data_IF_410079073536
#
_entry.id   IF_410079073536
#
_cell.length_a   1.000
_cell.length_b   1.000
_cell.length_c   1.000
_cell.angle_alpha   90.00
_cell.angle_beta   90.00
_cell.angle_gamma   90.00
#
_symmetry.space_group_name_H-M   'P 1'
#
loop_
_entity.id
_entity.type
_entity.pdbx_description
1 polymer ?
#
# COMPACT_ATOMS: atom_id res chain seq x y z
N UNK A 1 8.51 6.66 12.37
CA UNK A 1 7.87 5.38 11.29
C UNK A 1 6.21 5.44 11.10
N UNK A 2 6.46 5.98 9.38
CA UNK A 2 4.82 6.52 9.03
C UNK A 2 4.33 4.55 8.56
N UNK A 3 3.57 4.36 9.30
CA UNK A 3 2.40 3.39 8.43
C UNK A 3 1.32 4.38 7.98
N UNK A 4 1.73 4.05 6.50
CA UNK A 4 0.75 4.44 4.98
C UNK A 4 -0.15 3.43 4.73
N UNK A 5 -1.12 3.91 4.64
CA UNK A 5 -2.25 3.57 3.30
C UNK A 5 -2.04 4.34 2.34
N UNK A 6 -1.66 4.00 1.30
CA UNK A 6 -1.43 4.87 -0.07
C UNK A 6 -2.57 4.62 -1.24
N UNK A 7 -3.34 5.33 -1.72
CA UNK A 7 -3.86 5.23 -3.03
C UNK A 7 -3.01 5.60 -3.88
N UNK A 8 -3.11 4.53 -4.92
CA UNK A 8 -2.57 5.01 -6.11
C UNK A 8 -3.42 5.15 -7.06
N UNK A 9 -3.24 6.21 -8.05
CA UNK A 9 -4.23 6.41 -9.16
C UNK A 9 -3.49 6.01 -10.33
N UNK A 10 -4.31 4.86 -10.82
CA UNK A 10 -3.46 4.65 -12.31
C UNK A 10 -4.08 5.31 -13.14
N UNK A 11 -3.36 6.37 -13.76
CA UNK A 11 -4.49 6.76 -14.82
C UNK A 11 -3.72 6.49 -16.45
N UNK A 12 -4.55 5.47 -16.61
CA UNK A 12 -4.29 4.83 -18.15
C UNK A 12 -4.50 5.88 -19.32
N UNK A 13 -3.80 6.82 -19.22
CA UNK A 13 -4.18 8.20 -20.04
C UNK A 13 -2.95 8.22 -21.24
N UNK A 14 -2.97 7.91 -22.53
CA UNK A 14 -2.69 8.44 -23.80
C UNK A 14 -1.68 9.74 -23.62
N UNK A 15 -0.25 9.76 -23.77
CA UNK A 15 -0.13 10.69 -23.81
C UNK A 15 -0.20 11.01 -24.86
N UNK A 16 -1.06 11.25 -26.24
CA UNK A 16 -0.83 12.61 -26.72
C UNK A 16 -0.21 13.48 -26.65
N UNK A 17 1.11 14.06 -26.73
CA UNK A 17 1.59 15.02 -26.68
C UNK A 17 1.51 15.90 -28.06
N UNK A 18 0.14 16.39 -27.87
CA UNK A 18 -0.15 17.65 -28.82
C UNK A 18 0.88 18.32 -29.44
N UNK A 19 1.84 17.61 -30.61
CA UNK A 19 1.99 18.54 -31.65
C UNK A 19 1.06 19.13 -32.62
N UNK A 20 1.30 20.53 -32.94
CA UNK A 20 -0.17 21.31 -33.41
C UNK A 20 -0.41 20.42 -35.01
N UNK A 21 -1.61 19.71 -34.90
CA UNK A 21 -2.13 19.41 -36.34
C UNK A 21 -2.33 20.20 -37.35
N UNK A 22 -1.42 19.67 -38.34
CA UNK A 22 -1.69 19.40 -39.71
C UNK A 22 -1.43 18.61 -40.29
N UNK A 23 -2.56 17.94 -41.02
CA UNK A 23 -3.23 17.22 -42.11
C UNK A 23 -2.89 15.86 -42.26
N UNK A 24 -4.09 15.13 -43.10
CA UNK A 24 -4.77 14.18 -43.26
C UNK A 24 -5.22 12.92 -42.44
N UNK A 25 -6.60 12.81 -42.28
CA UNK A 25 -6.94 11.60 -42.19
C UNK A 25 -7.09 10.88 -43.81
N UNK A 26 -7.00 9.43 -43.48
CA UNK A 26 -7.08 8.17 -43.88
C UNK A 26 -6.60 6.94 -43.36
N UNK A 27 -7.74 5.86 -43.10
CA UNK A 27 -7.88 4.72 -42.10
C UNK A 27 -6.86 3.97 -43.88
N UNK A 28 -5.74 3.58 -43.06
CA UNK A 28 -5.18 2.14 -43.59
C UNK A 28 -3.76 2.16 -43.16
N UNK A 29 -3.33 2.32 -41.66
CA UNK A 29 -2.43 2.14 -40.56
C UNK A 29 -2.30 1.09 -39.92
N UNK A 30 -2.73 0.19 -39.90
CA UNK A 30 -2.50 -1.35 -39.48
C UNK A 30 -1.95 -2.02 -39.79
N UNK A 31 -1.93 -2.34 -41.16
CA UNK A 31 -0.78 -3.56 -41.62
C UNK A 31 0.50 -2.57 -42.17
N UNK A 32 0.68 -1.65 -42.43
CA UNK A 32 2.08 -1.06 -43.01
C UNK A 32 2.70 -0.89 -41.68
N UNK A 33 2.26 -0.66 -40.29
CA UNK A 33 3.17 -0.73 -39.26
C UNK A 33 3.63 -1.90 -38.73
N UNK A 34 2.95 -3.39 -38.64
CA UNK A 34 3.20 -4.30 -38.03
C UNK A 34 4.18 -4.86 -39.20
N UNK A 35 3.60 -4.23 -40.89
CA UNK A 35 5.04 -4.65 -42.08
C UNK A 35 6.60 -4.16 -41.65
N UNK A 36 6.30 -2.82 -41.68
CA UNK A 36 7.28 -1.64 -40.79
C UNK A 36 8.27 -2.58 -39.45
N UNK A 37 7.71 -3.32 -38.46
CA UNK A 37 8.24 -3.42 -37.31
C UNK A 37 8.89 -4.74 -37.49
N UNK A 38 8.37 -5.77 -38.94
CA UNK A 38 8.46 -6.95 -38.81
C UNK A 38 10.48 -7.17 -39.56
N UNK A 39 10.08 -5.86 -40.66
CA UNK A 39 11.55 -5.38 -42.12
C UNK A 39 12.81 -4.85 -40.97
N UNK A 40 12.26 -4.13 -39.66
CA UNK A 40 13.14 -3.65 -38.87
C UNK A 40 14.30 -4.89 -38.22
N UNK A 41 13.60 -5.73 -37.55
CA UNK A 41 13.89 -7.15 -37.01
C UNK A 41 15.80 -7.78 -37.64
N UNK A 42 15.54 -7.37 -38.64
CA UNK A 42 16.71 -7.76 -39.13
C UNK A 42 18.46 -7.49 -39.78
N UNK A 43 18.18 -6.07 -39.66
CA UNK A 43 19.81 -5.36 -39.92
C UNK A 43 19.84 -4.03 -38.93
N UNK A 44 19.73 -4.53 -37.39
CA UNK A 44 20.42 -3.44 -36.53
C UNK A 44 21.87 -4.28 -36.10
N UNK A 45 23.35 -3.70 -36.34
CA UNK A 45 24.64 -4.11 -35.88
C UNK A 45 24.02 -4.18 -34.10
N UNK A 46 24.82 -4.82 -33.19
CA UNK A 46 24.80 -4.15 -31.73
C UNK A 46 25.16 -3.10 -31.64
N UNK A 47 26.35 -2.62 -32.18
CA UNK A 47 26.29 -1.35 -31.54
C UNK A 47 25.32 -0.18 -31.78
N UNK A 48 24.37 -0.49 -32.65
CA UNK A 48 23.50 1.24 -32.86
C UNK A 48 22.61 0.58 -31.92
N UNK A 49 22.32 -0.70 -31.37
CA UNK A 49 21.21 -0.93 -30.28
C UNK A 49 21.67 -0.46 -29.31
N UNK A 50 22.75 -0.64 -29.21
CA UNK A 50 23.67 -0.01 -27.61
C UNK A 50 23.90 1.43 -27.89
N UNK A 51 23.77 1.99 -28.84
CA UNK A 51 23.66 3.46 -29.07
C UNK A 51 22.49 4.01 -28.58
N UNK A 52 21.29 3.35 -29.05
CA UNK A 52 20.20 4.18 -28.75
C UNK A 52 19.83 3.78 -27.19
N UNK A 53 20.04 2.31 -26.75
CA UNK A 53 19.83 2.39 -25.25
C UNK A 53 19.99 3.81 -24.72
N UNK A 54 21.71 3.90 -24.27
CA UNK A 54 22.13 5.00 -23.34
C UNK A 54 21.59 6.23 -24.39
N UNK A 55 21.75 6.71 -25.34
CA UNK A 55 20.62 7.55 -25.87
C UNK A 55 19.07 7.84 -25.51
N UNK A 56 18.29 6.58 -24.84
CA UNK A 56 16.85 6.61 -24.55
C UNK A 56 17.42 7.38 -22.44
N UNK A 57 18.16 6.21 -22.19
CA UNK A 57 18.51 6.45 -21.08
C UNK A 57 18.94 7.89 -20.32
N UNK A 58 19.70 8.10 -21.27
CA UNK A 58 20.42 9.74 -20.89
C UNK A 58 19.71 10.77 -21.06
N UNK A 59 19.21 11.12 -22.66
CA UNK A 59 18.45 11.95 -23.07
C UNK A 59 16.67 12.43 -22.60
N UNK A 60 16.29 11.14 -22.30
CA UNK A 60 15.29 10.65 -21.97
C UNK A 60 14.58 10.27 -20.64
N UNK A 61 15.11 9.52 -19.69
CA UNK A 61 14.87 8.58 -19.04
C UNK A 61 14.93 9.65 -17.49
N UNK A 62 16.23 9.87 -17.77
CA UNK A 62 16.93 10.79 -16.59
C UNK A 62 16.54 12.34 -16.43
N UNK A 63 16.41 12.93 -17.73
CA UNK A 63 15.27 14.29 -17.74
C UNK A 63 14.43 14.65 -17.12
N UNK A 64 13.78 13.69 -17.57
CA UNK A 64 11.90 13.14 -16.62
C UNK A 64 12.02 12.80 -15.01
N UNK A 65 13.38 12.28 -14.91
CA UNK A 65 13.40 11.35 -13.25
C UNK A 65 14.05 12.64 -12.57
N UNK A 66 14.49 13.56 -13.36
CA UNK A 66 15.24 14.46 -12.66
C UNK A 66 13.89 15.89 -12.88
N UNK A 67 13.05 15.74 -13.35
CA UNK A 67 11.72 16.56 -13.40
C UNK A 67 10.78 16.26 -12.40
N UNK A 68 10.58 15.20 -11.83
CA UNK A 68 10.09 14.44 -11.06
C UNK A 68 10.89 14.75 -9.76
N UNK A 69 11.89 14.77 -9.23
CA UNK A 69 12.70 15.17 -8.44
C UNK A 69 12.85 16.40 -7.77
N UNK A 70 13.03 17.52 -8.44
CA UNK A 70 13.58 18.74 -8.22
C UNK A 70 12.44 19.72 -8.64
N UNK A 71 11.55 19.32 -9.83
CA UNK A 71 10.25 20.29 -10.04
C UNK A 71 9.06 20.08 -9.30
N UNK A 72 8.89 18.77 -9.29
CA UNK A 72 7.78 18.30 -8.68
C UNK A 72 7.66 17.45 -7.86
N UNK A 73 9.69 17.89 -6.80
CA UNK A 73 9.89 17.48 -5.43
C UNK A 73 8.96 15.87 -4.81
N UNK A 74 8.99 15.14 -5.88
CA UNK A 74 8.38 13.96 -5.52
C UNK A 74 8.78 13.45 -4.14
N UNK A 75 8.57 12.77 -3.11
CA UNK A 75 9.02 11.62 -1.58
C UNK A 75 9.19 10.65 -2.29
N UNK A 76 8.37 10.18 -3.38
CA UNK A 76 8.67 8.46 -3.24
C UNK A 76 8.78 8.09 -4.81
N UNK A 77 9.79 7.79 -5.10
CA UNK A 77 10.08 7.06 -6.35
C UNK A 77 9.82 5.19 -5.99
N UNK A 78 8.38 4.66 -6.87
CA UNK A 78 8.26 3.64 -7.08
C UNK A 78 8.26 3.22 -8.43
N UNK A 79 9.07 2.58 -8.58
CA UNK A 79 9.32 1.99 -10.20
C UNK A 79 9.11 0.68 -10.57
N UNK A 80 9.17 0.42 -11.73
CA UNK A 80 8.07 -0.84 -12.02
C UNK A 80 9.08 -1.69 -12.56
N UNK A 81 8.83 -3.11 -12.92
CA UNK A 81 9.32 -4.52 -12.88
C UNK A 81 10.93 -4.33 -12.97
N UNK A 82 11.73 -3.41 -12.51
CA UNK A 82 13.54 -3.22 -12.90
C UNK A 82 13.84 -3.19 -14.23
N UNK A 83 15.02 -3.02 -14.82
CA UNK A 83 15.83 -2.72 -16.35
C UNK A 83 16.42 -1.65 -15.48
N UNK A 84 17.23 -1.81 -17.19
CA UNK A 84 17.97 -0.61 -17.49
C UNK A 84 17.65 0.41 -16.89
N UNK A 85 18.77 1.50 -16.29
CA UNK A 85 17.90 2.85 -15.41
C UNK A 85 19.42 3.40 -15.14
N UNK A 86 19.19 4.63 -15.15
CA UNK A 86 20.06 5.93 -14.74
C UNK A 86 19.81 6.18 -13.21
N UNK A 87 18.84 5.36 -12.24
CA UNK A 87 18.88 6.27 -11.25
C UNK A 87 20.12 5.74 -10.10
N UNK A 88 20.62 4.99 -10.47
CA UNK A 88 22.28 4.76 -9.63
C UNK A 88 22.90 5.94 -9.84
N UNK A 89 23.10 6.38 -11.08
CA UNK A 89 23.70 7.82 -11.47
C UNK A 89 23.42 9.17 -10.53
N UNK A 90 22.22 8.67 -10.62
CA UNK A 90 21.50 10.06 -10.06
C UNK A 90 20.95 10.27 -9.08
N UNK A 91 20.48 8.70 -7.85
CA UNK A 91 20.06 8.88 -7.13
C UNK A 91 21.16 9.80 -5.44
N UNK A 92 22.08 9.30 -6.08
CA UNK A 92 23.06 10.45 -4.63
C UNK A 92 22.61 11.60 -4.59
N UNK A 93 22.32 12.44 -5.65
CA UNK A 93 22.36 13.94 -6.01
C UNK A 93 21.36 13.83 -5.14
N UNK A 94 19.52 13.38 -6.05
CA UNK A 94 18.32 13.47 -5.31
C UNK A 94 17.89 13.42 -3.70
N UNK A 95 18.88 12.34 -3.28
CA UNK A 95 18.94 12.14 -1.62
C UNK A 95 19.61 13.18 -0.83
N UNK A 96 20.88 14.03 -1.34
CA UNK A 96 21.70 15.10 -1.24
C UNK A 96 20.78 16.01 -1.13
N UNK A 97 20.40 16.75 -2.22
CA UNK A 97 19.30 17.42 -2.17
C UNK A 97 18.27 17.37 -1.62
N UNK A 98 17.00 17.20 -1.34
CA UNK A 98 16.10 16.06 -0.31
C UNK A 98 16.93 16.55 1.06
N UNK A 99 17.80 15.84 1.51
CA UNK A 99 18.60 16.60 2.80
C UNK A 99 18.40 17.97 3.37
N UNK A 100 19.33 18.57 2.34
CA UNK A 100 20.01 20.15 2.01
C UNK A 100 18.68 20.79 1.99
N UNK A 101 17.34 20.00 1.89
CA UNK A 101 16.35 20.53 1.79
C UNK A 101 14.98 20.09 2.93
N UNK A 102 15.69 19.74 3.43
CA UNK A 102 15.13 19.51 4.92
C UNK A 102 14.03 18.13 5.01
N UNK A 103 14.16 17.36 3.37
CA UNK A 103 13.19 16.41 3.17
C UNK A 103 13.92 15.14 2.92
N UNK A 104 13.08 14.02 3.43
CA UNK A 104 12.75 12.45 3.26
C UNK A 104 12.29 12.50 1.81
N UNK A 105 13.14 11.72 1.49
CA UNK A 105 13.09 10.77 -0.64
C UNK A 105 13.11 9.24 -0.20
N UNK A 106 12.59 8.55 -0.91
CA UNK A 106 13.03 6.95 -1.14
C UNK A 106 12.38 6.51 -1.78
N UNK A 107 13.08 5.20 -2.62
CA UNK A 107 12.72 4.14 -3.21
C UNK A 107 12.67 3.11 -3.47
N UNK A 108 11.58 2.57 -4.19
CA UNK A 108 11.46 0.99 -3.78
C UNK A 108 12.45 0.31 -4.34
N UNK A 109 12.35 -1.11 -3.89
CA UNK A 109 13.48 -2.29 -4.89
C UNK A 109 13.39 -2.78 -6.01
N UNK A 110 12.58 -1.88 -7.10
CA UNK A 110 12.68 -2.00 -8.19
C UNK A 110 13.02 -0.74 -9.32
N UNK A 111 13.82 0.21 -8.64
CA UNK A 111 13.71 1.68 -9.71
C UNK A 111 15.56 0.66 -10.01
N UNK A 112 16.14 -0.26 -9.62
CA UNK A 112 17.30 -0.97 -10.61
C UNK A 112 18.43 0.13 -9.59
N UNK A 113 18.93 -0.79 -9.29
CA UNK A 113 20.36 -0.79 -7.87
C UNK A 113 20.53 -1.68 -7.39
N UNK A 114 21.61 -1.53 -6.89
CA UNK A 114 22.13 -2.11 -5.08
C UNK A 114 21.24 -1.72 -4.04
N UNK A 115 20.69 -0.24 -3.91
CA UNK A 115 20.49 0.50 -3.01
C UNK A 115 18.96 0.32 -3.32
N UNK A 116 17.94 0.62 -1.69
CA UNK A 116 16.80 0.87 -2.40
C UNK A 116 16.28 0.84 -0.80
N UNK A 117 15.05 1.55 -0.32
CA UNK A 117 14.63 1.81 0.63
C UNK A 117 13.35 0.88 1.46
N UNK A 118 12.65 0.20 0.76
CA UNK A 118 11.92 -0.74 0.73
C UNK A 118 11.51 -1.61 -0.38
N UNK A 119 11.15 -2.76 0.15
CA UNK A 119 10.62 -3.90 -0.90
C UNK A 119 9.08 -3.59 -1.40
N UNK A 120 8.69 -4.29 -2.59
CA UNK A 120 7.66 -3.61 -3.22
C UNK A 120 6.85 -5.26 -3.86
N UNK A 121 6.38 -5.82 -2.57
CA UNK A 121 6.08 -6.99 -3.41
C UNK A 121 4.42 -6.84 -3.67
N UNK A 122 4.13 -7.42 -4.81
CA UNK A 122 2.69 -7.34 -5.44
C UNK A 122 1.58 -8.83 -4.87
N UNK A 123 0.76 -8.26 -4.31
CA UNK A 123 -1.09 -9.05 -4.26
C UNK A 123 -0.25 -9.77 -2.74
N UNK A 124 0.58 -9.38 -1.92
CA UNK A 124 1.17 -10.52 -1.17
C UNK A 124 1.04 -10.20 0.06
N UNK A 125 0.52 -10.79 1.00
CA UNK A 125 0.12 -11.26 2.13
C UNK A 125 1.45 -11.89 3.02
N UNK A 126 2.37 -11.27 3.79
CA UNK A 126 3.24 -12.35 4.03
C UNK A 126 2.89 -12.80 5.25
N UNK A 127 3.22 -14.24 4.65
CA UNK A 127 2.89 -15.21 6.47
C UNK A 127 3.91 -14.98 7.55
N UNK A 128 4.30 -13.99 7.08
CA UNK A 128 5.39 -13.67 8.99
C UNK A 128 6.07 -12.26 8.59
N UNK A 129 5.97 -12.25 9.62
CA UNK A 129 6.81 -10.54 10.02
C UNK A 129 8.12 -10.41 9.11
N UNK A 130 8.28 -9.11 8.55
CA UNK A 130 9.48 -8.87 8.14
C UNK A 130 10.25 -7.39 8.65
N UNK A 131 11.34 -8.05 8.72
CA UNK A 131 12.71 -6.56 9.17
C UNK A 131 12.45 -5.29 8.63
N UNK A 132 12.81 -5.63 7.35
CA UNK A 132 13.21 -4.69 6.08
C UNK A 132 11.77 -4.42 5.56
N UNK A 133 11.90 -3.21 5.57
CA UNK A 133 10.48 -2.23 5.29
C UNK A 133 10.17 -2.68 3.54
N UNK A 134 8.89 -2.88 3.52
CA UNK A 134 7.96 -3.43 2.32
C UNK A 134 6.49 -2.93 2.08
N UNK A 135 6.33 -2.42 1.24
CA UNK A 135 5.19 -2.24 0.57
C UNK A 135 4.46 -3.30 -0.42
N UNK A 136 3.48 -3.49 0.18
CA UNK A 136 2.00 -4.59 -0.47
C UNK A 136 1.61 -3.29 -1.64
N UNK A 137 1.83 -3.71 -2.43
CA UNK A 137 0.80 -3.23 -3.36
C UNK A 137 -0.55 -4.11 -4.34
N UNK A 138 -1.51 -3.66 -4.36
CA UNK A 138 -2.40 -4.39 -4.91
C UNK A 138 -3.60 -3.47 -5.48
N UNK A 139 -5.07 -3.90 -5.80
CA UNK A 139 -5.47 -3.14 -7.04
C UNK A 139 -7.22 -3.13 -6.60
N UNK A 140 -8.54 -2.00 -6.77
CA UNK A 140 -9.48 -2.32 -6.32
C UNK A 140 -10.29 -3.38 -7.23
N UNK A 141 -9.69 -3.09 -8.36
CA UNK A 141 -10.44 -4.27 -9.61
C UNK A 141 -9.49 -5.29 -9.74
N UNK A 142 -9.50 -6.50 -8.79
CA UNK A 142 -8.81 -7.61 -8.93
C UNK A 142 -7.84 -8.50 -10.46
N UNK A 143 -8.75 -7.57 -11.68
CA UNK A 143 -8.16 -8.41 -12.40
C UNK A 143 -7.17 -7.21 -13.46
N UNK A 144 -6.82 -5.79 -12.83
CA UNK A 144 -6.30 -4.56 -13.78
C UNK A 144 -6.05 -3.66 -12.88
N UNK A 145 -5.13 -3.07 -12.60
CA UNK A 145 -4.50 -1.60 -12.28
C UNK A 145 -5.22 -0.58 -12.99
N UNK A 146 -5.20 -0.85 -14.52
CA UNK A 146 -5.71 0.38 -15.42
C UNK A 146 -7.65 -0.18 -14.97
N UNK A 147 -8.03 1.08 -15.41
CA UNK A 147 -9.55 0.98 -15.69
C UNK A 147 -10.01 -0.06 -16.54
N UNK A 148 -10.89 -0.84 -16.03
CA UNK A 148 -11.26 -2.44 -17.20
C UNK A 148 -12.99 -2.15 -16.81
N UNK A 149 -13.20 -1.86 -17.80
CA UNK A 149 -14.91 -1.99 -18.25
C UNK A 149 -15.66 -3.10 -17.88
N UNK A 150 -14.54 -4.27 -18.34
CA UNK A 150 -15.23 -5.66 -18.05
C UNK A 150 -15.50 -6.07 -16.74
N UNK A 151 -15.34 -5.43 -15.86
CA UNK A 151 -15.36 -5.97 -14.37
C UNK A 151 -16.29 -5.67 -13.86
N UNK A 152 -17.29 -6.60 -13.51
CA UNK A 152 -18.89 -6.04 -13.16
C UNK A 152 -18.11 -5.55 -11.41
N UNK A 153 -19.42 -4.56 -11.34
CA UNK A 153 -19.03 -3.99 -9.96
C UNK A 153 -19.07 -5.04 -8.88
N UNK A 154 -19.69 -6.39 -8.63
CA UNK A 154 -19.71 -6.74 -7.89
C UNK A 154 -18.57 -7.64 -7.91
N UNK A 155 -17.58 -7.78 -8.54
CA UNK A 155 -15.91 -8.31 -8.24
C UNK A 155 -15.12 -7.19 -7.65
N UNK A 156 -15.38 -5.55 -7.78
CA UNK A 156 -14.49 -5.28 -6.88
C UNK A 156 -14.08 -5.68 -5.78
N UNK A 157 -13.21 -5.41 -5.38
CA UNK A 157 -13.15 -5.44 -3.36
C UNK A 157 -13.62 -5.15 -2.90
N UNK A 158 -14.11 -5.55 -1.79
CA UNK A 158 -15.18 -4.90 -1.23
C UNK A 158 -14.48 -4.17 0.57
N UNK A 159 -15.13 -3.66 1.53
CA UNK A 159 -14.11 -2.48 2.77
C UNK A 159 -13.37 -3.63 3.62
N UNK A 160 -14.11 -4.92 3.84
CA UNK A 160 -13.89 -5.74 4.44
C UNK A 160 -12.33 -6.64 4.15
N UNK A 161 -12.46 -6.91 2.75
CA UNK A 161 -11.47 -7.89 2.31
C UNK A 161 -10.02 -6.48 2.42
N UNK A 162 -10.32 -4.92 1.85
CA UNK A 162 -9.23 -3.86 1.47
C UNK A 162 -8.77 -3.40 3.25
N UNK A 163 -9.70 -3.66 4.02
CA UNK A 163 -9.98 -3.36 5.70
C UNK A 163 -8.51 -4.56 6.39
N UNK A 164 -9.06 -5.79 5.98
CA UNK A 164 -8.31 -6.53 6.60
C UNK A 164 -7.36 -6.88 5.87
N UNK A 165 -6.88 -7.01 4.68
CA UNK A 165 -5.44 -7.12 4.46
C UNK A 165 -4.27 -5.85 4.53
N UNK A 166 -5.04 -4.65 4.83
CA UNK A 166 -4.57 -3.39 5.53
C UNK A 166 -4.07 -3.81 6.87
N UNK A 167 -5.09 -4.09 7.83
CA UNK A 167 -4.61 -4.41 9.22
C UNK A 167 -3.41 -5.58 9.52
N UNK A 168 -3.47 -6.53 8.38
CA UNK A 168 -2.72 -7.46 8.06
C UNK A 168 -1.44 -7.09 7.97
N UNK A 169 -1.03 -6.50 6.77
CA UNK A 169 0.22 -5.86 6.43
C UNK A 169 0.92 -5.39 7.21
N UNK A 170 0.06 -4.11 8.13
CA UNK A 170 0.31 -3.54 8.95
C UNK A 170 1.37 -4.00 10.42
N UNK A 171 0.48 -5.04 10.78
CA UNK A 171 1.05 -5.84 12.01
C UNK A 171 2.04 -6.71 11.50
N UNK A 172 2.27 -7.07 9.90
CA UNK A 172 3.59 -7.54 10.02
C UNK A 172 4.63 -6.27 9.07
N UNK A 173 4.38 -5.14 9.79
CA UNK A 173 6.36 -3.89 9.76
C UNK A 173 6.30 -3.26 7.98
N UNK A 174 4.60 -3.66 7.70
CA UNK A 174 4.19 -3.48 6.08
C UNK A 174 3.57 -2.20 5.85
N UNK A 175 3.95 -1.70 4.98
CA UNK A 175 3.21 -0.74 4.40
C UNK A 175 1.67 -0.68 3.16
N UNK A 176 0.59 -0.85 3.28
CA UNK A 176 0.02 -0.75 2.04
C UNK A 176 -0.33 -0.10 1.11
N UNK A 177 -0.57 -0.25 0.06
CA UNK A 177 -0.81 0.32 -1.55
C UNK A 177 -2.21 -0.34 -2.11
N UNK A 178 -3.41 0.37 -2.34
CA UNK A 178 -4.19 -0.10 -2.97
C UNK A 178 -4.57 0.86 -4.12
N UNK A 179 -4.28 0.41 -5.18
CA UNK A 179 -4.31 0.84 -6.60
C UNK A 179 -5.56 1.14 -7.05
N UNK A 180 -6.07 2.47 -7.48
CA UNK A 180 -7.63 2.84 -8.32
C UNK A 180 -7.50 3.05 -9.84
N UNK A 181 -8.15 2.18 -10.67
CA UNK A 181 -7.93 2.76 -11.79
C UNK A 181 -9.74 3.78 -12.41
N UNK A 182 -9.27 5.05 -12.52
CA UNK A 182 -10.41 6.11 -12.66
C UNK A 182 -10.69 5.71 -14.48
N UNK A 183 -11.91 5.28 -14.91
CA UNK A 183 -12.38 6.05 -16.37
C UNK A 183 -11.55 6.80 -17.13
N UNK A 184 -11.23 6.95 -18.12
CA UNK A 184 -10.63 7.52 -19.20
C UNK A 184 -10.98 9.57 -18.53
N UNK A 185 -12.27 9.97 -18.45
CA UNK A 185 -12.80 11.20 -17.89
C UNK A 185 -12.21 10.96 -16.39
N UNK A 186 -11.81 10.69 -15.65
CA UNK A 186 -11.12 10.68 -14.33
C UNK A 186 -11.91 10.23 -13.14
N UNK A 187 -13.14 9.75 -13.58
CA UNK A 187 -14.08 9.51 -12.79
C UNK A 187 -13.34 7.90 -11.74
N UNK A 188 -13.77 8.60 -10.95
CA UNK A 188 -13.45 6.75 -9.85
C UNK A 188 -14.60 5.85 -10.42
N UNK A 189 -14.67 4.73 -9.94
CA UNK A 189 -15.55 3.94 -10.43
C UNK A 189 -16.34 3.71 -8.63
N UNK A 190 -17.59 3.35 -8.65
CA UNK A 190 -18.49 3.71 -7.87
C UNK A 190 -18.19 2.55 -6.84
N UNK A 191 -18.03 1.39 -6.67
CA UNK A 191 -17.89 -0.04 -5.57
C UNK A 191 -15.81 0.65 -5.42
N UNK A 192 -15.28 1.02 -6.14
CA UNK A 192 -13.53 1.44 -5.35
C UNK A 192 -13.92 2.46 -4.48
N UNK A 193 -14.80 3.37 -4.78
CA UNK A 193 -15.00 4.73 -3.60
C UNK A 193 -15.96 4.65 -2.72
N UNK A 194 -17.14 3.23 -2.55
CA UNK A 194 -17.87 2.95 -1.63
C UNK A 194 -16.93 2.24 -0.26
N UNK A 195 -15.91 1.51 -1.29
CA UNK A 195 -15.15 0.74 -0.62
C UNK A 195 -14.28 1.07 0.21
N UNK A 196 -13.48 2.16 -0.25
CA UNK A 196 -12.75 3.36 0.43
C UNK A 196 -12.83 3.85 1.08
N UNK A 197 -14.36 4.54 1.06
CA UNK A 197 -14.80 5.33 2.33
C UNK A 197 -15.36 4.68 3.35
N UNK A 198 -15.42 3.42 3.62
CA UNK A 198 -16.05 2.39 4.50
C UNK A 198 -14.57 1.98 5.16
N UNK A 199 -13.45 1.83 4.45
CA UNK A 199 -12.14 1.95 5.28
C UNK A 199 -11.53 2.77 5.62
N UNK A 200 -11.88 4.24 5.27
CA UNK A 200 -11.54 5.67 5.43
C UNK A 200 -12.20 5.72 7.34
N UNK A 201 -13.65 5.34 6.93
CA UNK A 201 -14.37 5.61 8.48
C UNK A 201 -13.77 5.23 9.63
N UNK A 202 -13.63 3.62 9.24
CA UNK A 202 -12.94 2.65 10.41
C UNK A 202 -11.32 3.20 10.51
N UNK A 203 -10.31 3.72 9.75
CA UNK A 203 -9.12 4.49 9.94
C UNK A 203 -9.12 5.51 10.41
N UNK A 204 -10.22 6.07 10.78
CA UNK A 204 -10.47 7.27 11.66
C UNK A 204 -10.21 6.85 13.42
N UNK A 205 -9.90 5.23 13.92
CA UNK A 205 -9.45 5.38 15.15
C UNK A 205 -7.80 5.24 15.09
N UNK A 206 -7.13 4.65 16.37
CA UNK A 206 -6.00 5.05 16.55
C UNK A 206 -5.03 4.04 16.45
N UNK A 207 -5.73 2.68 16.11
CA UNK A 207 -4.98 1.44 16.26
C UNK A 207 -4.02 0.76 14.93
N UNK A 208 -3.82 2.35 13.94
CA UNK A 208 -3.11 2.06 12.88
C UNK A 208 -2.33 2.73 12.83
N UNK A 209 -2.45 3.90 12.77
CA UNK A 209 -1.30 5.65 12.71
C UNK A 209 -0.38 5.26 13.53
N UNK A 210 0.30 5.73 13.45
CA UNK A 210 1.70 6.17 14.59
C UNK A 210 1.83 4.93 15.30
N UNK A 211 1.69 3.41 14.97
CA UNK A 211 1.85 2.35 15.52
C UNK A 211 3.02 1.65 15.06
N UNK A 212 3.54 0.45 15.91
CA UNK A 212 4.65 -0.25 15.22
C UNK A 212 4.17 -1.60 15.72
N UNK A 213 4.74 -2.63 14.76
CA UNK A 213 4.37 -3.90 15.19
C UNK A 213 4.46 -4.52 16.00
N UNK A 214 4.04 -5.53 16.70
CA UNK A 214 4.31 -6.01 17.74
C UNK A 214 5.41 -7.44 17.50
N UNK A 215 6.93 -6.94 17.64
CA UNK A 215 7.86 -7.79 17.26
C UNK A 215 8.05 -9.21 17.54
N UNK A 216 7.31 -9.74 18.77
CA UNK A 216 7.17 -10.62 19.45
C UNK A 216 6.26 -12.05 18.53
N UNK A 217 5.20 -11.21 18.00
CA UNK A 217 4.11 -11.88 17.49
C UNK A 217 3.85 -11.33 16.49
N UNK A 218 3.09 -11.19 15.43
CA UNK A 218 2.56 -10.23 14.81
C UNK A 218 1.06 -10.29 14.44
N UNK A 219 0.54 -11.79 15.20
CA UNK A 219 -0.64 -12.37 14.38
C UNK A 219 -0.98 -13.85 15.77
N UNK A 220 -2.13 -14.04 15.93
CA UNK A 220 -2.75 -15.16 16.12
C UNK A 220 -3.99 -15.52 16.07
N UNK A 221 -4.01 -16.23 14.96
CA UNK A 221 -5.32 -16.45 14.14
C UNK A 221 -6.46 -15.37 13.32
N UNK A 222 -7.03 -14.77 13.64
CA UNK A 222 -8.03 -13.52 13.39
C UNK A 222 -7.23 -12.48 14.31
N UNK A 223 -6.62 -12.67 15.08
CA UNK A 223 -6.02 -11.55 16.16
C UNK A 223 -4.72 -10.61 15.17
N UNK A 224 -4.46 -9.62 15.15
CA UNK A 224 -3.29 -8.62 14.82
C UNK A 224 -2.82 -7.52 16.03
N UNK A 225 -1.64 -7.45 15.90
CA UNK A 225 -1.30 -6.86 17.22
C UNK A 225 0.11 -5.68 16.38
N UNK A 226 -0.59 -4.29 16.88
CA UNK A 226 -0.28 -3.00 17.02
C UNK A 226 0.34 -2.96 18.15
N UNK A 227 1.78 -1.91 18.71
CA UNK A 227 1.74 -1.42 19.66
C UNK A 227 2.18 0.46 19.76
N UNK A 228 2.20 1.09 20.68
CA UNK A 228 2.92 2.45 20.42
C UNK A 228 3.55 2.67 21.85
N UNK A 229 4.01 3.56 22.43
CA UNK A 229 5.17 3.46 23.85
C UNK A 229 4.10 3.88 24.86
N UNK A 230 3.11 4.16 24.27
CA UNK A 230 1.96 4.18 25.43
C UNK A 230 0.67 3.04 25.83
N UNK A 231 0.76 2.24 24.50
CA UNK A 231 -0.68 1.50 24.79
C UNK A 231 -0.38 0.30 23.79
N UNK A 232 -0.58 -1.03 24.00
CA UNK A 232 -0.85 -2.08 23.08
C UNK A 232 -2.07 -2.28 21.92
N UNK A 233 -2.40 -2.75 21.39
CA UNK A 233 -3.90 -2.50 20.87
C UNK A 233 -4.20 -4.12 20.31
N UNK A 234 -5.13 -4.70 20.35
CA UNK A 234 -5.30 -6.29 20.02
C UNK A 234 -6.24 -5.67 18.76
N UNK A 235 -6.15 -6.41 17.47
CA UNK A 235 -7.38 -6.13 16.17
C UNK A 235 -7.61 -7.40 15.85
N UNK A 236 -9.10 -7.46 16.42
CA UNK A 236 -10.07 -8.97 15.50
C UNK A 236 -10.63 -8.81 14.37
N UNK A 237 -10.05 -9.34 13.42
CA UNK A 237 -10.54 -10.09 11.87
C UNK A 237 -11.97 -10.51 11.93
N UNK A 238 -12.14 -11.22 12.85
CA UNK A 238 -13.57 -11.37 13.05
C UNK A 238 -14.23 -11.25 14.42
N UNK A 239 -15.96 -11.12 14.44
CA UNK A 239 -16.54 -11.38 15.38
C UNK A 239 -16.39 -11.69 16.50
N UNK A 240 -15.70 -11.38 17.81
CA UNK A 240 -15.50 -12.00 19.22
C UNK A 240 -16.91 -12.93 19.23
N UNK A 241 -16.71 -13.82 19.86
CA UNK A 241 -17.69 -14.90 19.87
C UNK A 241 -17.68 -14.84 21.65
N UNK A 242 -19.20 -14.96 22.27
CA UNK A 242 -19.16 -15.50 23.77
C UNK A 242 -18.64 -13.90 24.36
N UNK A 243 -18.49 -12.89 24.00
CA UNK A 243 -18.85 -11.68 24.97
C UNK A 243 -17.09 -11.92 25.25
N UNK A 244 -15.78 -12.56 25.14
CA UNK A 244 -14.44 -13.29 25.26
C UNK A 244 -13.77 -13.05 23.96
N UNK A 245 -12.64 -11.77 23.80
CA UNK A 245 -11.78 -12.50 23.19
C UNK A 245 -10.49 -12.82 24.27
N UNK A 246 -9.97 -13.47 23.35
CA UNK A 246 -8.91 -14.72 24.49
C UNK A 246 -7.85 -14.57 23.33
N UNK A 247 -6.19 -14.99 24.25
CA UNK A 247 -5.11 -14.91 23.21
C UNK A 247 -3.98 -15.54 24.09
N UNK A 248 -3.29 -16.47 23.17
CA UNK A 248 -2.27 -17.54 24.36
C UNK A 248 -0.82 -16.69 24.06
N UNK A 249 -0.52 -15.35 22.92
CA UNK A 249 0.05 -14.71 22.51
C UNK A 249 1.09 -14.34 24.03
N UNK A 250 2.23 -13.66 23.74
CA UNK A 250 2.88 -12.94 24.98
C UNK A 250 2.76 -11.59 24.74
N UNK A 251 1.99 -11.23 25.57
CA UNK A 251 0.92 -9.85 25.55
C UNK A 251 2.28 -9.15 26.68
N UNK A 252 2.41 -7.99 26.41
CA UNK A 252 3.39 -6.77 27.06
C UNK A 252 2.51 -6.41 28.12
N UNK A 253 1.73 -7.13 29.03
CA UNK A 253 0.55 -5.87 29.68
C UNK A 253 1.26 -6.44 31.30
N UNK A 254 0.70 -5.39 31.92
CA UNK A 254 0.89 -5.83 33.48
C UNK A 254 -0.40 -5.31 34.16
N UNK A 255 -0.55 -5.60 35.12
CA UNK A 255 -1.92 -5.32 36.29
C UNK A 255 -1.94 -3.91 36.52
N UNK A 256 -2.97 -3.50 36.54
CA UNK A 256 -3.47 -2.19 36.27
C UNK A 256 -3.46 -1.39 34.86
N UNK A 257 -2.89 -1.93 33.95
CA UNK A 257 -3.08 -1.89 32.52
C UNK A 257 -4.83 -1.32 32.23
N UNK A 258 -5.01 -0.33 31.60
CA UNK A 258 -6.67 0.09 31.55
C UNK A 258 -7.16 0.07 29.73
N UNK A 259 -8.12 -1.10 29.52
CA UNK A 259 -8.98 -2.31 28.30
C UNK A 259 -9.95 -0.94 27.84
N UNK A 260 -10.51 -0.72 26.93
CA UNK A 260 -11.05 0.26 26.09
C UNK A 260 -11.73 -0.33 24.72
N UNK A 261 -12.76 -0.18 24.60
CA UNK A 261 -13.14 -0.84 23.12
C UNK A 261 -12.92 0.26 22.07
N UNK A 262 -12.57 0.82 20.95
CA UNK A 262 -11.84 1.49 20.06
C UNK A 262 -13.87 1.44 18.96
N UNK A 263 -14.48 1.63 19.24
CA UNK A 263 -15.96 1.46 18.68
C UNK A 263 -16.39 3.06 18.36
N UNK A 264 -17.48 2.86 17.49
CA UNK A 264 -18.30 4.49 17.33
C UNK A 264 -18.83 5.26 18.13
N UNK A 265 -18.83 4.91 19.66
CA UNK A 265 -19.40 5.60 20.17
C UNK A 265 -18.38 6.26 21.34
N UNK A 266 -16.98 6.22 20.95
CA UNK A 266 -15.77 6.71 21.61
C UNK A 266 -15.47 6.32 23.22
N UNK A 267 -16.67 5.18 23.61
CA UNK A 267 -16.69 5.12 25.34
C UNK A 267 -15.47 4.67 25.24
N UNK A 268 -15.13 5.54 26.46
CA UNK A 268 -13.91 5.26 27.32
C UNK A 268 -13.98 4.41 28.85
N UNK A 269 -15.14 3.14 27.85
CA UNK A 269 -15.51 2.65 28.95
C UNK A 269 -14.60 1.39 28.83
N UNK A 270 -13.87 1.42 30.82
CA UNK A 270 -13.18 0.54 31.00
C UNK A 270 -13.83 -1.14 30.62
N UNK A 271 -13.01 -2.00 30.00
CA UNK A 271 -13.20 -3.29 29.86
C UNK A 271 -12.17 -4.27 30.90
N UNK A 272 -12.86 -5.40 31.34
CA UNK A 272 -12.71 -6.27 32.59
C UNK A 272 -11.53 -7.46 31.42
N UNK A 273 -10.30 -7.16 31.85
CA UNK A 273 -9.63 -8.53 31.67
C UNK A 273 -8.53 -8.93 32.42
N UNK A 274 -8.28 -9.97 32.42
CA UNK A 274 -7.85 -10.92 33.56
C UNK A 274 -7.01 -12.53 32.77
N UNK A 275 -5.66 -12.86 33.44
CA UNK A 275 -4.81 -13.84 33.06
C UNK A 275 -5.99 -15.50 33.79
N UNK A 276 -6.32 -16.54 32.56
CA UNK A 276 -6.66 -17.79 33.22
C UNK A 276 -5.92 -18.04 33.85
N UNK A 277 -5.68 -19.61 34.32
CA UNK A 277 -4.61 -20.66 35.25
C UNK A 277 -3.30 -20.80 34.40
N UNK A 278 -4.13 -20.91 32.74
CA UNK A 278 -3.16 -21.60 31.47
C UNK A 278 -2.51 -20.47 31.12
N UNK A 279 -2.34 -19.33 31.68
CA UNK A 279 -1.91 -17.99 31.32
C UNK A 279 -2.47 -17.70 29.81
N UNK A 280 -3.73 -17.96 29.63
CA UNK A 280 -4.65 -17.01 28.40
C UNK A 280 -4.90 -15.90 28.99
N UNK A 281 -5.11 -14.79 28.02
CA UNK A 281 -5.35 -13.71 28.42
C UNK A 281 -6.64 -13.84 27.66
N UNK A 282 -7.88 -13.05 28.48
CA UNK A 282 -9.01 -13.07 28.11
C UNK A 282 -9.54 -11.60 28.75
N UNK A 283 -10.06 -10.67 27.88
CA UNK A 283 -10.72 -9.54 27.60
C UNK A 283 -12.09 -9.71 27.47
N UNK A 284 -13.35 -9.17 28.69
CA UNK A 284 -14.19 -9.12 28.45
C UNK A 284 -14.99 -8.25 27.80
N UNK A 285 -15.72 -8.17 26.99
CA UNK A 285 -16.39 -7.26 25.69
C UNK A 285 -17.92 -7.36 25.92
N UNK A 286 -18.61 -5.83 25.44
CA UNK A 286 -19.76 -5.88 25.19
C UNK A 286 -20.43 -5.99 23.81
N UNK A 287 -21.80 -6.90 23.88
CA UNK A 287 -21.80 -7.92 22.44
C UNK A 287 -22.65 -6.90 22.14
N UNK A 288 -23.56 -6.10 22.72
CA UNK A 288 -24.11 -4.46 22.11
C UNK A 288 -23.09 -3.34 21.39
N UNK A 289 -22.03 -2.98 21.93
CA UNK A 289 -21.37 -2.42 21.72
C UNK A 289 -20.64 -3.48 20.24
N UNK A 290 -20.02 -4.19 20.28
CA UNK A 290 -19.70 -5.29 19.20
C UNK A 290 -20.07 -5.07 17.81
N UNK A 291 -21.95 -5.32 17.91
CA UNK A 291 -22.55 -5.21 17.12
C UNK A 291 -22.35 -3.77 16.34
N UNK A 292 -22.55 -2.92 17.03
CA UNK A 292 -21.99 -1.44 16.28
C UNK A 292 -20.92 -1.25 15.14
N UNK A 293 -20.26 -2.29 15.53
CA UNK A 293 -18.58 -2.25 14.32
C UNK A 293 -18.85 -3.47 13.42
N UNK A 294 -18.34 -3.23 12.16
CA UNK A 294 -18.52 -4.09 10.85
C UNK A 294 -17.01 -4.24 10.88
N UNK A 295 -16.83 -4.94 10.10
CA UNK A 295 -14.84 -5.93 9.16
C UNK A 295 -14.27 -5.89 10.57
N UNK A 296 -13.85 -5.35 11.24
CA UNK A 296 -12.80 -5.39 12.42
C UNK A 296 -12.95 -4.61 13.56
N UNK A 297 -13.04 -5.18 14.78
CA UNK A 297 -12.46 -4.78 16.10
C UNK A 297 -11.52 -4.64 16.84
N UNK A 298 -11.42 -3.49 16.98
CA UNK A 298 -10.01 -2.68 17.38
C UNK A 298 -9.67 -2.67 19.18
N UNK A 299 -9.26 -3.24 19.83
CA UNK A 299 -8.61 -2.97 21.21
C UNK A 299 -7.52 -1.78 21.76
N UNK A 300 -7.95 -0.99 22.70
CA UNK A 300 -6.56 -0.35 23.25
C UNK A 300 -6.20 -0.76 24.54
N UNK A 301 -5.25 -1.59 24.89
CA UNK A 301 -5.03 -1.41 26.52
C UNK A 301 -3.58 -0.22 26.80
N UNK A 302 -4.02 0.41 27.36
CA UNK A 302 -3.27 1.66 27.52
C UNK A 302 -2.20 1.37 29.18
N UNK A 303 -0.86 1.53 28.70
CA UNK A 303 0.04 1.47 30.20
C UNK A 303 -0.75 2.49 30.97
N UNK A 304 -0.05 1.90 32.76
CA UNK A 304 0.42 2.71 33.59
C UNK A 304 1.19 2.63 33.92
#
# INVERSE_FOLDING_TARGET
MVTLMEVMICITGGAQLELPATTFFNALGSLEVSRKMRTIRRSMSHTQVMWKWRTFLQDIMRPQMEALFYQYETDILWCDIGGPTVFPDIAPMWFNWAKSNGRHVIANARCGANYSDFDNPEYTDTTHLKMRKWESSEVSDPYSYGYNQDTPDENYRNSTYILHSFIDIVSKNGNYLIDIGPTANGTIVSPSRTSLLKVGEWLMGEAIYDTQYWYVTAEEGDLRFTTKSDAFHMISLSYPTDGVLRSISPLPLKDGDIATFLGPSQSQKELTWSWSENRVFELFVDEEELAMVQDAWAFKIRYT
#
